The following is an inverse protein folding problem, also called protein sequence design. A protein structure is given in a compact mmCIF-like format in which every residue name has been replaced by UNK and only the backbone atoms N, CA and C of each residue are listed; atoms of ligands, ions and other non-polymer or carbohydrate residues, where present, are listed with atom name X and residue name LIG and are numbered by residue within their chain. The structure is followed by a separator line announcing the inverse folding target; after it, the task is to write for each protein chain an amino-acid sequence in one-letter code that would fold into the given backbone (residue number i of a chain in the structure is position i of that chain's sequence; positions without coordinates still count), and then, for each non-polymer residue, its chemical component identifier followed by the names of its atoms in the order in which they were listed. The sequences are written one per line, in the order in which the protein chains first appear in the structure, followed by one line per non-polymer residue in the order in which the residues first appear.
data_IF_800866319656
#
_entry.id   IF_800866319656
#
_cell.length_a   1.000
_cell.length_b   1.000
_cell.length_c   1.000
_cell.angle_alpha   90.00
_cell.angle_beta   90.00
_cell.angle_gamma   90.00
#
_symmetry.space_group_name_H-M   'P 1'
#
loop_
_entity.id
_entity.type
_entity.pdbx_description
1 polymer ?
#
# COMPACT_ATOMS: atom_id res chain seq x y z
N UNK A 1 -38.40 -23.02 8.39
CA UNK A 1 -37.35 -23.95 8.40
C UNK A 1 -36.54 -24.69 7.31
N UNK A 2 -36.73 -24.50 6.35
CA UNK A 2 -36.40 -24.81 4.70
C UNK A 2 -35.58 -24.22 3.64
N UNK A 3 -34.94 -22.89 4.71
CA UNK A 3 -34.70 -21.50 3.82
C UNK A 3 -32.88 -21.87 3.67
N UNK A 4 -32.52 -22.11 4.74
CA UNK A 4 -31.09 -22.68 5.10
C UNK A 4 -30.15 -23.72 4.24
N UNK A 5 -30.68 -24.52 3.90
CA UNK A 5 -30.42 -26.35 2.81
C UNK A 5 -29.57 -25.68 1.57
N UNK A 6 -30.05 -25.05 0.93
CA UNK A 6 -29.63 -24.42 -0.72
C UNK A 6 -28.37 -24.00 -0.21
N UNK A 7 -28.56 -22.69 0.47
CA UNK A 7 -26.97 -22.28 0.37
C UNK A 7 -25.68 -23.12 0.47
N UNK A 8 -25.84 -23.46 1.57
CA UNK A 8 -24.74 -24.69 1.93
C UNK A 8 -24.98 -25.92 0.80
N UNK A 9 -25.50 -26.30 0.23
CA UNK A 9 -25.57 -27.13 -0.99
C UNK A 9 -24.95 -26.85 -2.24
N UNK A 10 -24.98 -25.23 -2.68
CA UNK A 10 -24.06 -24.57 -3.35
C UNK A 10 -22.64 -24.09 -3.23
N UNK A 11 -22.76 -24.09 -1.81
CA UNK A 11 -20.92 -23.68 -0.82
C UNK A 11 -20.46 -24.79 -1.03
N UNK A 12 -20.69 -26.15 -0.83
CA UNK A 12 -20.45 -27.26 -0.54
C UNK A 12 -19.46 -27.92 -1.65
N UNK A 13 -20.59 -27.08 -2.96
CA UNK A 13 -19.72 -27.59 -4.70
C UNK A 13 -18.91 -26.70 -4.77
N UNK A 14 -18.85 -25.66 -4.44
CA UNK A 14 -17.63 -24.62 -4.95
C UNK A 14 -16.55 -25.48 -3.71
N UNK A 15 -16.85 -25.73 -2.66
CA UNK A 15 -15.72 -25.93 -1.74
C UNK A 15 -14.75 -27.15 -2.22
N UNK A 16 -15.40 -28.00 -3.37
CA UNK A 16 -14.61 -29.10 -3.63
C UNK A 16 -13.94 -29.31 -4.85
N UNK A 17 -13.55 -28.28 -5.55
CA UNK A 17 -12.83 -27.71 -6.08
C UNK A 17 -11.30 -27.94 -5.65
N UNK A 18 -10.41 -28.84 -5.29
CA UNK A 18 -8.93 -28.55 -5.30
C UNK A 18 -8.14 -27.91 -5.55
N UNK A 19 -8.44 -26.59 -4.73
CA UNK A 19 -7.42 -25.85 -4.76
C UNK A 19 -5.64 -26.23 -4.41
N UNK A 20 -4.89 -26.64 -4.96
CA UNK A 20 -3.73 -27.03 -4.89
C UNK A 20 -3.00 -25.79 -4.21
N UNK A 21 -2.51 -25.69 -2.83
CA UNK A 21 -2.00 -24.65 -2.24
C UNK A 21 -0.63 -23.76 -3.19
N UNK A 22 -1.20 -22.48 -3.00
CA UNK A 22 0.04 -21.68 -4.00
C UNK A 22 1.64 -21.27 -3.46
N UNK A 23 2.33 -22.06 -3.08
CA UNK A 23 3.69 -21.97 -2.82
C UNK A 23 4.30 -21.21 -2.89
N UNK A 24 5.05 -19.85 -1.74
CA UNK A 24 5.53 -18.71 -2.09
C UNK A 24 6.70 -18.99 -2.51
N UNK A 25 7.21 -18.65 -3.77
CA UNK A 25 8.69 -18.58 -4.32
C UNK A 25 9.46 -18.23 -3.83
N UNK A 26 10.66 -19.08 -2.80
CA UNK A 26 11.51 -19.11 -2.21
C UNK A 26 12.63 -18.58 -3.14
N UNK A 27 13.95 -17.63 -2.59
CA UNK A 27 14.76 -17.40 -3.27
C UNK A 27 15.15 -18.38 -3.66
N UNK A 28 15.90 -19.03 -5.29
CA UNK A 28 17.08 -19.57 -5.55
C UNK A 28 18.33 -19.33 -4.89
N UNK A 29 18.84 -20.18 -4.10
CA UNK A 29 20.16 -20.18 -3.97
C UNK A 29 20.98 -20.92 -4.98
N UNK A 30 21.67 -20.85 -6.29
CA UNK A 30 22.59 -21.24 -6.79
C UNK A 30 23.91 -21.33 -6.04
N UNK A 31 23.70 -22.71 -5.45
CA UNK A 31 24.94 -23.32 -5.33
C UNK A 31 25.47 -24.69 -6.28
N UNK A 32 25.92 -23.65 -6.93
CA UNK A 32 27.20 -24.32 -8.16
C UNK A 32 28.07 -24.60 -7.39
N UNK A 33 28.88 -25.67 -7.22
CA UNK A 33 30.00 -26.68 -6.55
C UNK A 33 31.05 -26.74 -7.93
N UNK A 34 31.79 -25.65 -8.08
CA UNK A 34 32.71 -26.08 -9.33
C UNK A 34 33.87 -26.67 -8.73
N UNK A 35 34.05 -28.08 -8.55
CA UNK A 35 34.94 -28.37 -8.34
C UNK A 35 36.48 -28.27 -9.14
N UNK A 36 37.31 -27.10 -8.49
CA UNK A 36 38.47 -26.96 -8.94
C UNK A 36 39.72 -27.68 -8.27
N UNK A 37 39.88 -28.50 -9.50
CA UNK A 37 41.20 -29.58 -8.90
C UNK A 37 42.03 -28.75 -8.67
N UNK A 38 42.76 -28.26 -7.74
CA UNK A 38 44.35 -28.19 -7.63
C UNK A 38 45.58 -29.12 -7.60
N UNK A 39 45.90 -29.20 -8.96
CA UNK A 39 46.99 -30.10 -8.61
C UNK A 39 48.06 -29.78 -7.90
N UNK A 40 48.88 -30.20 -7.10
CA UNK A 40 49.92 -29.84 -6.25
C UNK A 40 50.86 -30.03 -7.37
N UNK A 41 52.01 -29.23 -7.39
CA UNK A 41 53.17 -29.76 -7.91
C UNK A 41 53.85 -28.17 -7.74
N UNK A 42 54.42 -27.62 -7.08
CA UNK A 42 55.48 -26.64 -7.44
C UNK A 42 55.24 -25.75 -6.37
N UNK A 43 57.05 -25.58 -5.14
CA UNK A 43 57.40 -24.19 -5.12
C UNK A 43 56.91 -23.32 -4.20
N UNK A 44 57.44 -23.40 -3.00
CA UNK A 44 57.58 -22.49 -2.19
C UNK A 44 57.69 -21.19 -2.34
N UNK A 45 57.66 -20.68 -3.79
CA UNK A 45 57.76 -19.07 -3.75
C UNK A 45 56.88 -18.36 -3.87
N UNK A 46 55.64 -19.88 -3.97
CA UNK A 46 54.19 -18.94 -4.46
C UNK A 46 53.37 -18.45 -3.31
N UNK A 47 53.77 -19.11 -1.69
CA UNK A 47 53.76 -18.69 -0.23
C UNK A 47 54.28 -17.87 0.02
N UNK A 48 55.34 -16.78 -0.08
CA UNK A 48 56.44 -16.10 -0.25
C UNK A 48 55.42 -14.99 -0.69
N UNK A 49 55.25 -15.06 -1.97
CA UNK A 49 54.30 -13.77 -2.75
C UNK A 49 53.27 -13.91 -1.73
N UNK A 50 52.05 -14.66 -1.75
CA UNK A 50 50.81 -14.28 -1.15
C UNK A 50 50.72 -13.81 0.40
N UNK A 51 52.12 -14.31 1.14
CA UNK A 51 52.71 -13.86 2.63
C UNK A 51 52.72 -12.31 2.94
N UNK A 52 53.51 -11.50 1.34
CA UNK A 52 53.76 -10.11 1.10
C UNK A 52 52.57 -9.25 1.10
N UNK A 53 51.73 -9.94 0.00
CA UNK A 53 50.20 -8.99 -0.23
C UNK A 53 49.35 -8.80 0.70
N UNK A 54 49.59 -9.96 1.57
CA UNK A 54 48.59 -10.13 3.21
C UNK A 54 49.19 -9.04 4.06
N UNK A 55 50.30 -8.87 4.31
CA UNK A 55 50.97 -7.40 5.07
C UNK A 55 51.44 -6.47 5.07
N UNK A 56 51.36 -6.22 3.37
CA UNK A 56 51.70 -5.00 2.49
C UNK A 56 50.34 -4.47 2.59
N UNK A 57 49.16 -5.56 2.17
CA UNK A 57 47.52 -4.53 1.58
C UNK A 57 47.04 -3.77 3.05
N UNK A 58 47.48 -4.66 4.07
CA UNK A 58 46.82 -3.75 5.76
C UNK A 58 47.38 -2.32 6.15
N UNK A 59 48.89 -2.60 5.44
CA UNK A 59 49.85 -1.44 6.06
C UNK A 59 49.50 -0.21 4.92
N UNK A 60 49.16 -0.52 3.32
CA UNK A 60 48.45 0.11 2.34
C UNK A 60 47.07 0.52 2.61
N UNK A 61 46.50 -0.05 3.08
CA UNK A 61 44.94 0.43 3.40
C UNK A 61 45.77 1.46 4.91
N UNK A 62 45.95 1.15 5.60
CA UNK A 62 46.25 1.87 6.98
C UNK A 62 46.65 3.45 6.44
N UNK A 63 47.72 3.32 5.79
CA UNK A 63 48.20 4.54 5.50
C UNK A 63 47.47 5.56 4.28
N UNK A 64 46.48 4.67 3.39
CA UNK A 64 45.06 5.35 2.80
C UNK A 64 44.23 5.93 3.90
N UNK A 65 44.05 5.41 4.61
CA UNK A 65 43.04 5.34 5.82
C UNK A 65 43.36 6.69 6.44
N UNK A 66 45.11 6.88 6.80
CA UNK A 66 45.59 7.91 8.06
C UNK A 66 45.66 9.23 6.58
N UNK A 67 46.12 8.95 5.32
CA UNK A 67 46.31 10.50 4.84
C UNK A 67 45.75 10.68 4.21
N UNK A 68 44.33 10.03 4.06
CA UNK A 68 42.92 10.57 3.72
C UNK A 68 42.72 10.81 2.24
N UNK A 69 44.17 10.02 1.55
CA UNK A 69 44.16 9.81 -0.15
C UNK A 69 42.96 8.31 -0.42
N UNK A 70 41.78 8.64 -0.18
CA UNK A 70 40.83 7.79 -1.09
C UNK A 70 39.62 8.14 -0.78
N UNK A 71 39.15 9.13 -0.12
CA UNK A 71 37.52 9.99 0.39
C UNK A 71 37.51 10.54 -0.67
N UNK A 72 37.59 9.80 -2.01
CA UNK A 72 36.24 10.85 -2.72
C UNK A 72 35.12 10.60 -2.33
N UNK A 73 34.63 11.32 -1.01
CA UNK A 73 33.51 12.10 -1.18
C UNK A 73 33.14 12.61 -2.46
N UNK A 74 32.33 11.83 -3.05
CA UNK A 74 31.55 11.87 -4.33
C UNK A 74 30.66 13.25 -3.88
N UNK A 75 31.23 14.29 -3.87
CA UNK A 75 30.61 15.48 -3.77
C UNK A 75 29.32 15.91 -4.64
N UNK A 76 28.38 15.20 -4.79
CA UNK A 76 27.66 15.92 -5.69
C UNK A 76 27.06 17.33 -5.08
N UNK A 77 27.23 18.29 -5.97
CA UNK A 77 27.28 19.45 -6.09
C UNK A 77 25.94 20.00 -6.04
N UNK A 78 24.94 19.20 -6.46
CA UNK A 78 23.43 19.05 -6.15
C UNK A 78 23.09 19.05 -4.98
N UNK A 79 23.76 17.87 -3.84
CA UNK A 79 23.37 17.18 -2.62
C UNK A 79 23.28 18.81 -1.58
N UNK A 80 22.14 19.09 -1.55
CA UNK A 80 21.70 20.38 0.04
C UNK A 80 22.35 19.90 0.54
N UNK A 81 23.46 20.45 1.53
CA UNK A 81 24.29 20.16 2.22
C UNK A 81 23.44 20.13 3.75
N UNK A 82 22.89 18.97 4.55
CA UNK A 82 21.78 19.49 5.71
C UNK A 82 22.34 20.80 6.21
N UNK A 83 21.50 21.89 6.24
CA UNK A 83 22.09 22.69 6.80
C UNK A 83 21.57 22.39 8.95
N UNK A 84 22.99 21.84 9.42
CA UNK A 84 23.20 21.98 10.70
C UNK A 84 23.28 23.45 10.75
N UNK A 85 21.96 24.33 11.31
CA UNK A 85 22.28 25.47 11.91
C UNK A 85 23.26 25.45 12.86
N UNK A 86 24.25 26.07 12.76
CA UNK A 86 25.19 26.36 13.86
C UNK A 86 24.39 26.90 14.88
N UNK A 87 24.25 26.68 16.17
CA UNK A 87 24.02 26.92 16.98
C UNK A 87 22.53 27.51 17.45
N UNK A 88 21.08 27.59 16.41
CA UNK A 88 19.78 27.28 16.32
C UNK A 88 19.46 26.14 17.12
N UNK A 89 18.26 26.72 17.71
CA UNK A 89 17.43 26.24 18.36
C UNK A 89 16.47 25.73 17.78
N UNK A 90 16.57 24.25 17.27
CA UNK A 90 15.68 23.42 16.68
C UNK A 90 13.70 23.42 16.56
N UNK A 91 13.24 24.32 16.09
CA UNK A 91 11.70 24.59 15.68
C UNK A 91 10.92 23.52 15.44
N UNK A 92 10.21 22.65 16.48
CA UNK A 92 9.43 21.78 15.93
C UNK A 92 8.22 21.73 16.74
N UNK A 93 7.41 21.24 15.69
CA UNK A 93 6.26 21.32 15.88
C UNK A 93 5.12 20.36 15.75
N UNK A 94 4.13 19.78 15.92
CA UNK A 94 3.30 18.40 15.86
C UNK A 94 2.16 18.57 15.72
N UNK A 95 1.40 17.86 15.00
CA UNK A 95 0.24 17.43 14.30
C UNK A 95 -0.35 16.48 15.07
N UNK A 96 -1.61 16.20 15.57
CA UNK A 96 -2.76 15.47 15.81
C UNK A 96 -3.28 15.02 14.75
N UNK A 97 -2.90 13.53 13.61
CA UNK A 97 -3.32 13.17 12.51
C UNK A 97 -4.98 12.71 13.03
N UNK A 98 -5.26 11.99 14.22
CA UNK A 98 -6.60 11.91 14.46
C UNK A 98 -7.41 12.82 14.34
N UNK A 99 -6.83 13.85 15.32
CA UNK A 99 -7.94 15.14 15.21
C UNK A 99 -8.08 15.55 14.20
N UNK A 100 -6.77 15.61 13.18
CA UNK A 100 -7.05 16.72 12.18
C UNK A 100 -7.98 16.51 11.13
N UNK A 101 -7.83 14.80 10.89
CA UNK A 101 -8.81 13.76 9.89
C UNK A 101 -10.56 14.20 10.65
N UNK A 102 -10.35 13.95 11.91
CA UNK A 102 -11.48 14.39 12.65
C UNK A 102 -12.91 15.36 11.78
N UNK A 103 -11.45 16.34 11.79
CA UNK A 103 -12.13 18.20 12.13
C UNK A 103 -11.91 18.52 10.62
N UNK A 104 -11.36 17.54 9.83
CA UNK A 104 -11.19 18.61 8.49
C UNK A 104 -12.35 17.84 7.39
N UNK A 105 -13.36 19.16 6.88
CA UNK A 105 -14.37 18.88 6.73
C UNK A 105 -14.10 17.85 4.85
N UNK A 106 -13.06 17.98 3.89
CA UNK A 106 -12.63 17.32 3.10
C UNK A 106 -12.81 16.30 3.44
N UNK A 107 -11.71 15.62 4.34
CA UNK A 107 -11.69 14.26 4.52
C UNK A 107 -13.13 13.80 5.10
N UNK A 108 -13.83 14.38 5.79
CA UNK A 108 -15.22 13.58 6.17
C UNK A 108 -16.04 13.80 4.73
N UNK A 109 -16.54 14.54 3.65
CA UNK A 109 -16.76 14.44 3.11
C UNK A 109 -16.19 13.45 2.11
N UNK A 110 -15.20 13.25 1.61
CA UNK A 110 -14.44 12.19 1.26
C UNK A 110 -15.04 10.85 1.82
N UNK A 111 -14.69 10.44 2.87
CA UNK A 111 -15.57 9.14 3.52
C UNK A 111 -16.75 9.36 3.58
N UNK A 112 -17.76 9.96 3.49
CA UNK A 112 -19.20 9.90 2.77
C UNK A 112 -19.44 9.60 1.11
N UNK A 113 -18.77 10.27 0.53
CA UNK A 113 -18.49 9.65 -0.82
C UNK A 113 -18.07 8.28 -1.21
N UNK A 114 -17.43 7.89 -0.44
CA UNK A 114 -16.88 6.49 -0.36
C UNK A 114 -17.74 5.33 -0.09
N UNK A 115 -18.60 6.17 1.35
CA UNK A 115 -19.40 4.75 1.61
C UNK A 115 -20.64 4.87 0.83
N UNK A 116 -21.09 6.24 -0.03
CA UNK A 116 -22.29 5.81 -1.01
C UNK A 116 -21.86 5.22 -2.21
N UNK A 117 -20.42 5.24 -2.56
CA UNK A 117 -19.85 4.24 -3.64
C UNK A 117 -19.93 3.02 -3.17
N UNK A 118 -19.62 2.57 -1.71
CA UNK A 118 -19.98 1.11 -1.48
C UNK A 118 -21.11 0.71 -1.44
N UNK A 119 -22.09 1.17 -0.61
CA UNK A 119 -22.98 0.69 -0.96
C UNK A 119 -24.15 1.02 -2.04
N UNK A 120 -23.61 1.81 -3.37
CA UNK A 120 -24.20 1.59 -4.76
C UNK A 120 -23.59 0.33 -5.06
N UNK A 121 -22.85 0.06 -4.79
CA UNK A 121 -22.10 -1.22 -5.62
C UNK A 121 -22.59 -2.46 -4.94
N UNK A 122 -22.47 -2.61 -3.81
CA UNK A 122 -23.49 -3.40 -3.30
C UNK A 122 -24.82 -3.82 -3.40
N UNK A 123 -25.83 -2.39 -3.66
CA UNK A 123 -26.94 -2.53 -4.23
C UNK A 123 -26.94 -3.30 -5.79
N UNK A 124 -25.98 -3.08 -6.12
CA UNK A 124 -26.43 -3.01 -7.73
C UNK A 124 -25.89 -5.05 -7.51
N UNK A 125 -24.85 -5.18 -7.00
CA UNK A 125 -24.62 -6.70 -6.51
C UNK A 125 -26.15 -7.30 -6.04
N UNK A 126 -27.04 -6.85 -5.22
CA UNK A 126 -27.82 -7.48 -4.52
C UNK A 126 -28.34 -7.34 -5.95
N UNK A 127 -28.92 -6.44 -6.51
CA UNK A 127 -29.82 -6.46 -7.70
C UNK A 127 -29.73 -7.87 -8.61
N UNK A 128 -28.25 -8.11 -9.36
CA UNK A 128 -28.42 -8.99 -9.99
C UNK A 128 -28.42 -10.23 -9.33
N UNK A 129 -28.11 -10.52 -8.01
CA UNK A 129 -28.38 -11.59 -7.34
C UNK A 129 -29.88 -12.31 -7.59
N UNK A 130 -30.27 -11.08 -7.01
CA UNK A 130 -32.01 -11.28 -7.41
C UNK A 130 -32.37 -11.75 -7.92
N UNK A 131 -32.12 -10.91 -9.40
CA UNK A 131 -32.62 -11.12 -10.74
C UNK A 131 -32.31 -12.73 -11.30
N UNK A 132 -31.26 -12.84 -11.30
CA UNK A 132 -30.51 -14.27 -11.12
C UNK A 132 -31.35 -15.35 -10.40
N UNK A 133 -31.43 -15.33 -9.36
CA UNK A 133 -32.40 -16.16 -8.15
C UNK A 133 -33.88 -16.31 -8.79
N UNK A 134 -34.16 -15.34 -9.51
CA UNK A 134 -35.60 -15.19 -9.89
C UNK A 134 -35.61 -15.80 -11.53
N UNK A 135 -34.92 -15.63 -12.25
CA UNK A 135 -34.81 -16.27 -13.53
C UNK A 135 -34.09 -17.34 -13.35
N UNK A 136 -33.76 -18.22 -12.36
CA UNK A 136 -33.13 -19.27 -11.81
C UNK A 136 -34.47 -20.36 -11.46
N UNK A 137 -35.24 -19.54 -10.44
CA UNK A 137 -36.77 -20.24 -10.13
C UNK A 137 -37.74 -20.10 -11.31
N UNK A 138 -37.60 -19.48 -11.99
CA UNK A 138 -38.26 -19.17 -13.31
C UNK A 138 -38.33 -20.37 -14.20
N UNK A 139 -36.76 -20.69 -14.41
CA UNK A 139 -36.82 -22.10 -15.36
C UNK A 139 -36.83 -22.95 -15.06
N UNK A 140 -36.50 -23.55 -13.42
CA UNK A 140 -36.90 -24.72 -12.42
C UNK A 140 -38.54 -24.77 -12.89
N UNK A 141 -39.16 -24.17 -12.67
CA UNK A 141 -40.92 -23.44 -12.70
C UNK A 141 -41.35 -23.79 -14.79
N UNK A 142 -40.58 -23.63 -15.26
CA UNK A 142 -41.16 -23.63 -16.93
C UNK A 142 -40.47 -24.70 -17.54
N UNK A 143 -39.04 -24.74 -17.21
CA UNK A 143 -38.34 -25.45 -17.98
C UNK A 143 -38.72 -27.17 -18.73
N UNK A 144 -39.47 -27.46 -17.93
CA UNK A 144 -40.18 -28.73 -18.72
C UNK A 144 -41.43 -28.84 -19.71
N UNK A 145 -41.72 -27.42 -19.79
CA UNK A 145 -42.86 -27.06 -20.91
C UNK A 145 -41.46 -26.59 -22.12
N UNK A 146 -40.45 -26.29 -21.86
CA UNK A 146 -39.56 -25.79 -23.14
C UNK A 146 -38.77 -26.94 -23.89
N UNK A 147 -38.93 -26.26 -25.12
CA UNK A 147 -38.20 -27.33 -26.32
C UNK A 147 -36.67 -27.87 -25.96
N UNK A 148 -36.42 -28.78 -26.21
CA UNK A 148 -34.39 -29.34 -25.69
C UNK A 148 -33.43 -28.08 -25.98
N UNK A 149 -33.86 -27.60 -27.65
CA UNK A 149 -32.66 -26.13 -27.68
C UNK A 149 -33.53 -25.01 -26.87
N UNK A 150 -34.01 -25.26 -26.55
CA UNK A 150 -34.72 -23.61 -25.46
C UNK A 150 -34.32 -23.74 -24.00
N UNK A 151 -33.84 -25.34 -23.40
CA UNK A 151 -33.64 -25.78 -22.41
C UNK A 151 -32.21 -25.54 -22.24
N UNK A 152 -31.58 -25.86 -23.42
CA UNK A 152 -30.00 -25.90 -23.10
C UNK A 152 -29.49 -24.52 -22.81
N UNK A 153 -30.49 -23.90 -24.60
CA UNK A 153 -29.87 -22.22 -24.00
C UNK A 153 -30.42 -21.28 -22.78
N UNK A 154 -31.00 -21.66 -21.95
CA UNK A 154 -31.36 -20.91 -21.29
C UNK A 154 -30.58 -21.66 -20.08
N UNK A 155 -30.00 -22.08 -19.96
CA UNK A 155 -28.78 -23.43 -19.11
C UNK A 155 -27.63 -22.70 -19.06
N UNK A 156 -27.28 -22.55 -20.81
CA UNK A 156 -26.52 -22.44 -21.08
C UNK A 156 -26.16 -20.69 -20.44
N UNK A 157 -26.80 -19.52 -20.49
CA UNK A 157 -27.07 -18.42 -19.72
C UNK A 157 -26.83 -18.32 -18.96
N UNK A 158 -28.03 -19.60 -17.71
CA UNK A 158 -27.98 -19.39 -16.30
C UNK A 158 -26.38 -19.72 -15.85
N UNK A 159 -26.04 -20.59 -16.31
CA UNK A 159 -24.65 -20.85 -16.21
C UNK A 159 -23.66 -20.07 -16.20
N UNK A 160 -23.60 -18.80 -17.60
CA UNK A 160 -22.37 -18.11 -17.69
C UNK A 160 -23.00 -16.64 -16.89
N UNK A 161 -23.91 -16.55 -16.17
CA UNK A 161 -24.22 -14.92 -15.18
C UNK A 161 -24.18 -15.91 -14.35
N UNK A 162 -24.12 -17.45 -13.43
CA UNK A 162 -23.73 -17.40 -12.36
C UNK A 162 -22.02 -17.23 -12.19
N UNK A 163 -21.37 -17.41 -13.47
CA UNK A 163 -19.67 -17.70 -13.88
C UNK A 163 -19.68 -16.20 -13.26
N UNK A 164 -20.20 -15.24 -13.72
CA UNK A 164 -19.79 -13.87 -13.80
C UNK A 164 -20.24 -12.95 -12.34
N UNK A 165 -21.17 -13.54 -11.92
CA UNK A 165 -21.83 -13.22 -10.53
C UNK A 165 -20.91 -13.92 -9.70
N UNK A 166 -19.88 -15.00 -9.46
CA UNK A 166 -19.25 -15.30 -8.93
C UNK A 166 -18.00 -14.66 -9.55
N UNK A 167 -17.04 -13.86 -10.42
CA UNK A 167 -16.18 -13.04 -10.21
C UNK A 167 -16.27 -11.33 -9.61
N UNK A 168 -17.51 -11.20 -9.50
CA UNK A 168 -18.63 -9.82 -9.96
C UNK A 168 -17.56 -9.35 -9.09
N UNK A 169 -17.94 -10.79 -7.03
CA UNK A 169 -17.55 -10.28 -5.99
C UNK A 169 -16.31 -9.49 -5.65
N UNK A 170 -15.09 -10.44 -6.21
CA UNK A 170 -14.07 -10.31 -5.99
C UNK A 170 -13.46 -8.88 -6.78
N UNK A 171 -13.85 -8.43 -7.76
CA UNK A 171 -13.82 -7.18 -8.78
C UNK A 171 -14.58 -6.04 -7.90
N UNK A 172 -15.49 -6.09 -7.77
CA UNK A 172 -15.94 -4.99 -6.78
C UNK A 172 -15.19 -5.02 -5.31
N UNK A 173 -14.61 -5.65 -4.59
CA UNK A 173 -13.56 -5.59 -3.45
C UNK A 173 -12.92 -4.77 -4.20
N UNK A 174 -12.01 -4.95 -5.08
CA UNK A 174 -10.68 -5.03 -5.46
C UNK A 174 -11.13 -3.22 -6.20
N UNK A 175 -12.29 -2.66 -6.64
CA UNK A 175 -12.58 -1.32 -7.27
C UNK A 175 -12.59 -0.92 -6.04
N UNK A 176 -13.71 -1.08 -4.83
CA UNK A 176 -13.61 -0.43 -3.27
C UNK A 176 -12.22 0.11 -3.08
N UNK A 177 -11.22 -1.09 -2.75
CA UNK A 177 -10.34 -0.81 -1.90
C UNK A 177 -9.51 0.21 -3.14
N UNK A 178 -9.12 -0.16 -4.47
CA UNK A 178 -8.62 1.32 -4.96
C UNK A 178 -9.19 2.32 -5.00
N UNK A 179 -10.86 2.52 -5.08
CA UNK A 179 -10.88 4.18 -4.70
C UNK A 179 -10.65 4.20 -3.22
N UNK A 180 -10.43 3.33 -2.54
CA UNK A 180 -10.17 3.79 -1.34
C UNK A 180 -8.58 4.21 -0.65
N UNK A 181 -8.22 3.94 -1.72
CA UNK A 181 -6.24 4.37 -2.03
C UNK A 181 -6.06 5.25 -2.67
N UNK A 182 -6.93 5.61 -4.03
CA UNK A 182 -6.72 6.72 -4.49
C UNK A 182 -7.37 8.18 -3.66
N UNK A 183 -8.60 7.80 -2.84
CA UNK A 183 -9.01 8.74 -1.87
C UNK A 183 -7.76 8.96 -0.94
N UNK A 184 -7.54 8.19 -0.09
CA UNK A 184 -6.44 8.53 1.06
C UNK A 184 -5.01 9.20 0.36
N UNK A 185 -4.66 8.61 -1.08
CA UNK A 185 -3.38 9.14 -1.56
C UNK A 185 -3.82 10.87 -1.79
N UNK A 186 -5.07 11.12 -2.51
CA UNK A 186 -5.20 12.46 -2.89
C UNK A 186 -5.37 13.02 -1.46
N UNK A 187 -6.41 12.48 -0.54
CA UNK A 187 -6.14 13.11 1.04
C UNK A 187 -4.84 13.82 1.41
N UNK A 188 -4.14 12.82 1.34
CA UNK A 188 -2.62 12.70 2.39
C UNK A 188 -1.79 13.78 0.99
N UNK A 189 -2.21 14.11 -0.14
CA UNK A 189 -1.38 15.11 -1.19
C UNK A 189 -1.77 16.37 -0.31
N UNK A 190 -2.99 16.60 -0.44
CA UNK A 190 -3.49 18.25 -0.20
C UNK A 190 -3.40 18.48 1.40
N UNK A 191 -2.91 17.31 2.33
CA UNK A 191 -2.71 17.79 3.75
C UNK A 191 -0.93 18.31 3.98
N UNK A 192 -0.31 17.65 2.50
CA UNK A 192 1.07 17.72 2.33
C UNK A 192 1.16 18.63 1.93
N UNK A 193 0.98 19.42 1.25
CA UNK A 193 0.66 20.52 -0.02
C UNK A 193 0.29 22.02 1.26
N UNK A 194 -0.69 21.64 1.61
CA UNK A 194 -0.91 22.81 2.52
C UNK A 194 0.37 22.95 3.50
N UNK A 195 0.56 22.21 4.51
CA UNK A 195 1.48 22.26 5.61
C UNK A 195 2.73 22.79 4.84
N UNK A 196 3.08 22.26 3.78
CA UNK A 196 4.45 23.20 3.22
C UNK A 196 4.10 24.25 2.59
N UNK A 197 2.75 24.69 2.40
CA UNK A 197 2.75 26.10 2.11
C UNK A 197 2.23 27.40 3.27
N UNK A 198 2.17 26.21 3.99
CA UNK A 198 1.90 27.01 5.80
C UNK A 198 3.48 27.38 6.33
N UNK A 199 4.01 26.41 6.50
CA UNK A 199 4.94 26.34 6.63
C UNK A 199 6.40 27.16 6.08
N UNK A 200 6.27 27.21 4.51
CA UNK A 200 7.05 28.49 4.05
C UNK A 200 6.81 29.93 4.27
N UNK A 201 4.90 30.12 4.19
CA UNK A 201 4.72 31.36 4.38
C UNK A 201 5.12 32.10 6.18
N UNK A 202 5.25 31.06 6.92
CA UNK A 202 5.33 31.53 8.03
C UNK A 202 7.07 31.12 8.63
N UNK A 203 7.55 30.45 7.89
CA UNK A 203 9.28 29.83 8.32
C UNK A 203 9.20 29.91 9.92
N UNK A 204 8.16 28.82 10.33
CA UNK A 204 8.52 28.49 11.46
C UNK A 204 9.34 27.28 11.73
N UNK A 205 9.04 26.00 10.96
CA UNK A 205 9.64 24.82 11.77
C UNK A 205 10.61 24.10 10.98
N UNK A 206 11.48 23.79 11.68
CA UNK A 206 12.38 22.88 11.14
C UNK A 206 12.04 21.23 10.83
N UNK A 207 11.03 20.97 11.53
CA UNK A 207 10.59 19.47 11.88
C UNK A 207 9.36 19.59 12.36
N UNK A 208 7.85 19.05 11.86
CA UNK A 208 6.77 19.00 11.76
C UNK A 208 7.05 17.46 12.31
N UNK A 209 5.97 16.78 13.70
CA UNK A 209 6.02 15.47 13.77
C UNK A 209 4.54 14.98 13.50
N UNK A 210 4.18 13.78 13.05
CA UNK A 210 2.85 13.62 13.10
C UNK A 210 2.58 12.68 14.77
N UNK A 211 1.10 13.05 15.24
CA UNK A 211 1.21 12.15 16.48
C UNK A 211 -0.39 11.35 16.19
N UNK A 212 -0.35 9.90 16.60
CA UNK A 212 -1.77 9.21 16.44
C UNK A 212 -1.66 9.04 17.17
N UNK A 213 -3.21 8.14 17.90
CA UNK A 213 -3.22 7.37 18.94
C UNK A 213 -2.54 5.74 18.77
N UNK A 214 -2.63 5.64 17.60
CA UNK A 214 -2.44 3.76 17.80
C UNK A 214 -0.88 3.02 17.13
N UNK A 215 -0.15 4.76 16.58
CA UNK A 215 1.11 4.42 16.00
C UNK A 215 2.16 5.54 15.95
N UNK A 216 2.22 5.95 17.44
CA UNK A 216 2.87 7.25 17.32
C UNK A 216 3.88 6.95 17.69
N UNK A 217 5.48 7.39 16.51
CA UNK A 217 6.72 7.31 17.66
C UNK A 217 6.83 8.41 19.27
N UNK A 218 5.54 9.21 19.04
CA UNK A 218 5.74 10.30 20.11
C UNK A 218 4.93 9.88 20.93
N UNK A 219 5.50 9.70 22.69
CA UNK A 219 4.50 9.51 23.74
C UNK A 219 4.30 10.65 23.89
N UNK A 220 5.10 11.58 24.30
CA UNK A 220 4.39 12.74 24.88
C UNK A 220 5.40 13.98 24.15
N UNK A 221 4.37 14.91 23.78
CA UNK A 221 4.77 16.56 23.43
C UNK A 221 4.23 17.60 24.30
N UNK A 222 5.03 18.50 24.25
CA UNK A 222 4.15 19.78 24.99
C UNK A 222 2.95 20.57 24.48
N UNK A 223 2.16 20.72 24.60
CA UNK A 223 1.01 21.27 23.91
C UNK A 223 1.31 22.51 23.22
N UNK A 224 1.98 23.38 23.79
CA UNK A 224 2.57 24.57 23.03
C UNK A 224 3.29 23.82 21.60
N UNK A 225 3.52 23.09 21.96
CA UNK A 225 3.99 22.47 20.23
C UNK A 225 3.02 21.83 19.14
N UNK A 226 2.15 21.40 19.62
CA UNK A 226 0.77 21.43 18.65
C UNK A 226 0.18 22.72 17.80
N UNK A 227 0.30 22.54 16.74
CA UNK A 227 -0.44 22.67 15.79
C UNK A 227 -1.64 22.61 15.05
N UNK A 228 -2.28 21.22 15.44
CA UNK A 228 -2.99 21.04 14.99
C UNK A 228 -4.44 21.52 14.64
N UNK A 229 -4.96 22.45 15.20
CA UNK A 229 -5.82 23.16 14.90
C UNK A 229 -5.87 24.27 13.98
N UNK A 230 -4.71 24.53 14.10
CA UNK A 230 -4.17 26.23 13.17
C UNK A 230 -3.87 25.31 11.59
N UNK A 231 -3.77 24.00 11.50
CA UNK A 231 -3.88 23.32 10.45
C UNK A 231 -5.46 22.83 9.97
N UNK A 232 -5.85 22.54 10.78
CA UNK A 232 -7.04 22.13 10.25
C UNK A 232 -8.44 23.95 9.77
N UNK A 233 -7.93 24.41 10.89
CA UNK A 233 -8.73 25.77 10.22
C UNK A 233 -8.58 26.43 9.11
N UNK A 234 -7.28 26.23 9.01
CA UNK A 234 -6.37 26.71 7.00
C UNK A 234 -6.92 25.93 6.46
N UNK A 235 -6.73 24.49 6.31
CA UNK A 235 -7.41 23.59 5.24
C UNK A 235 -8.91 23.79 5.04
N UNK A 236 -9.53 23.62 6.18
CA UNK A 236 -11.26 23.72 6.10
C UNK A 236 -11.78 25.26 5.55
N UNK A 237 -10.53 26.34 5.42
CA UNK A 237 -11.31 27.55 4.97
C UNK A 237 -10.49 27.20 3.49
N UNK A 238 -9.30 27.00 2.97
CA UNK A 238 -8.83 26.35 1.98
C UNK A 238 -10.00 25.70 1.20
N UNK A 239 -10.91 24.30 1.32
CA UNK A 239 -11.93 23.79 0.66
C UNK A 239 -13.05 24.60 0.46
N UNK A 240 -13.44 25.28 1.67
CA UNK A 240 -14.35 25.97 1.25
C UNK A 240 -14.10 27.62 0.20
N UNK A 241 -12.81 27.68 0.01
CA UNK A 241 -13.06 28.76 -0.97
C UNK A 241 -12.94 28.03 -2.37
N UNK A 242 -12.43 26.28 -2.05
CA UNK A 242 -12.89 25.67 -3.27
C UNK A 242 -13.96 24.91 -3.65
N UNK A 243 -14.81 24.57 -2.80
CA UNK A 243 -16.27 24.61 -2.79
C UNK A 243 -16.96 25.60 -3.29
N UNK A 244 -16.94 26.81 -2.81
CA UNK A 244 -17.73 27.83 -3.34
C UNK A 244 -17.81 28.61 -4.88
N UNK A 245 -16.45 27.85 -5.49
CA UNK A 245 -16.17 28.16 -7.29
C UNK A 245 -16.30 27.34 -7.78
N UNK A 246 -16.94 26.19 -7.40
CA UNK A 246 -17.87 24.94 -8.53
C UNK A 246 -19.66 25.05 -8.35
#
# INVERSE_FOLDING_TARGET
MEENTTIEEVKNTIENTDAKPVETPQPIVNDEKKKCGCNVGGGSKCLLAFNCVLLVGPVVLYVLHFTGIGTHTMHNPNATQPVIAEGGVLKVACIDSDTLLAKYQYAIDLQAELDKYKESQERNYQEQMTKFQNDYQTYLKTGENMTLSQQQATEAELKQRAEKLGTLEGELTNKILQKQMDSNIELLNRIFAFIREYNAANQQFDIILRKTFNDSPTLYMNPAMDITNEIVDGLNAEYKSVKSKK
#
